data_IF_965781108294
#
_entry.id   IF_965781108294
#
_cell.length_a   1.000
_cell.length_b   1.000
_cell.length_c   1.000
_cell.angle_alpha   90.00
_cell.angle_beta   90.00
_cell.angle_gamma   90.00
#
_symmetry.space_group_name_H-M   'P 1'
#
loop_
_entity.id
_entity.type
_entity.pdbx_description
1 polymer ?
#
# COMPACT_ATOMS: atom_id res chain seq x y z
N UNK A 1 -28.18 43.86 56.26
CA UNK A 1 -29.62 42.66 55.83
C UNK A 1 -29.11 41.74 55.39
N UNK A 2 -28.91 40.32 55.36
CA UNK A 2 -28.10 39.38 55.12
C UNK A 2 -29.49 38.62 54.02
N UNK A 3 -28.64 37.71 52.77
CA UNK A 3 -29.13 36.54 53.02
C UNK A 3 -29.05 36.35 51.26
N UNK A 4 -27.56 35.39 51.54
CA UNK A 4 -27.95 34.80 50.06
C UNK A 4 -27.45 33.03 50.28
N UNK A 5 -28.37 32.27 49.60
CA UNK A 5 -28.68 31.00 50.24
C UNK A 5 -27.58 30.37 49.26
N UNK A 6 -27.04 29.16 50.17
CA UNK A 6 -26.89 28.13 49.70
C UNK A 6 -25.88 27.46 48.40
N UNK A 7 -24.45 27.62 48.58
CA UNK A 7 -23.96 26.82 47.62
C UNK A 7 -24.46 25.08 47.21
N UNK A 8 -24.54 25.15 46.85
CA UNK A 8 -24.79 23.25 45.69
C UNK A 8 -23.76 23.31 44.61
N UNK A 9 -22.80 22.99 45.01
CA UNK A 9 -21.69 22.50 44.22
C UNK A 9 -22.01 21.46 43.78
N UNK A 10 -22.43 20.71 42.97
CA UNK A 10 -22.61 19.53 42.58
C UNK A 10 -21.28 18.70 41.96
N UNK A 11 -20.67 18.22 42.94
CA UNK A 11 -19.83 17.10 42.61
C UNK A 11 -19.91 16.35 41.95
N UNK A 12 -19.06 15.93 40.86
CA UNK A 12 -19.23 14.91 39.85
C UNK A 12 -18.54 13.89 40.87
N UNK A 13 -19.24 13.01 41.35
CA UNK A 13 -18.88 11.18 41.90
C UNK A 13 -18.44 10.61 41.17
N UNK A 14 -16.94 10.58 40.27
CA UNK A 14 -15.98 9.85 39.82
C UNK A 14 -14.85 10.16 39.87
N UNK A 15 -14.16 9.10 40.54
CA UNK A 15 -12.55 8.40 40.35
C UNK A 15 -12.24 8.18 39.37
N UNK A 16 -12.64 8.69 37.98
CA UNK A 16 -12.39 8.81 36.90
C UNK A 16 -10.90 10.06 36.61
N UNK A 17 -10.00 9.33 36.18
CA UNK A 17 -8.55 10.29 35.87
C UNK A 17 -8.76 11.62 35.05
N UNK A 18 -9.13 12.69 35.40
CA UNK A 18 -9.56 13.69 34.64
C UNK A 18 -8.16 13.89 33.82
N UNK A 19 -6.56 13.08 33.67
CA UNK A 19 -5.71 12.97 32.73
C UNK A 19 -6.14 12.27 31.39
N UNK A 20 -7.36 11.33 31.77
CA UNK A 20 -7.59 10.53 30.73
C UNK A 20 -9.31 11.10 29.52
N UNK A 21 -9.45 12.35 30.43
CA UNK A 21 -10.40 12.90 29.06
C UNK A 21 -9.28 13.91 28.71
N UNK A 22 -8.38 14.40 29.36
CA UNK A 22 -7.45 16.09 28.71
C UNK A 22 -6.94 14.84 27.33
N UNK A 23 -6.37 13.48 27.19
CA UNK A 23 -5.95 12.71 26.35
C UNK A 23 -6.96 12.67 25.08
N UNK A 24 -8.06 13.09 25.17
CA UNK A 24 -8.74 12.42 24.07
C UNK A 24 -9.10 13.86 23.41
N UNK A 25 -8.99 14.77 23.94
CA UNK A 25 -9.31 16.24 23.71
C UNK A 25 -7.99 17.08 22.91
N UNK A 26 -6.69 16.52 23.22
CA UNK A 26 -5.70 16.66 22.59
C UNK A 26 -4.96 16.46 20.95
N UNK A 27 -5.48 15.44 20.92
CA UNK A 27 -5.78 14.95 19.21
C UNK A 27 -6.46 15.68 18.22
N UNK A 28 -7.09 16.75 18.97
CA UNK A 28 -8.42 16.89 17.58
C UNK A 28 -7.48 18.51 17.32
N UNK A 29 -6.47 18.70 17.63
CA UNK A 29 -5.75 20.44 17.34
C UNK A 29 -4.84 19.96 16.65
N UNK A 30 -4.39 18.84 15.92
CA UNK A 30 -3.63 18.94 14.47
C UNK A 30 -4.41 19.59 13.51
N UNK A 31 -4.06 20.61 13.06
CA UNK A 31 -4.95 21.15 11.82
C UNK A 31 -4.39 20.43 10.92
N UNK A 32 -5.43 18.81 10.57
CA UNK A 32 -5.18 18.21 9.35
C UNK A 32 -5.65 19.05 8.23
N UNK A 33 -4.41 19.09 7.24
CA UNK A 33 -4.79 19.46 6.13
C UNK A 33 -6.01 18.84 4.96
N UNK A 34 -7.06 19.94 4.27
CA UNK A 34 -7.98 19.09 4.19
C UNK A 34 -7.91 18.10 2.86
N UNK A 35 -6.95 18.29 1.96
CA UNK A 35 -6.28 17.19 0.87
C UNK A 35 -6.19 15.94 1.81
N UNK A 36 -5.32 16.16 3.09
CA UNK A 36 -5.00 14.50 2.95
C UNK A 36 -5.90 13.53 4.19
N UNK A 37 -6.88 14.99 4.42
CA UNK A 37 -8.62 13.69 5.08
C UNK A 37 -8.81 13.01 3.60
N UNK A 38 -9.39 14.07 2.45
CA UNK A 38 -9.45 13.09 1.37
C UNK A 38 -8.55 12.43 0.88
N UNK A 39 -7.30 12.38 0.87
CA UNK A 39 -6.88 11.12 0.39
C UNK A 39 -6.97 9.57 1.59
N UNK A 40 -7.02 10.01 2.49
CA UNK A 40 -6.95 9.02 3.40
C UNK A 40 -8.46 7.88 3.38
N UNK A 41 -9.36 9.19 3.34
CA UNK A 41 -10.71 8.69 2.75
C UNK A 41 -10.66 7.51 1.15
N UNK A 42 -9.85 8.33 0.48
CA UNK A 42 -9.94 7.74 -0.84
C UNK A 42 -9.43 5.86 -0.80
N UNK A 43 -8.32 6.13 -0.29
CA UNK A 43 -7.56 5.15 0.43
C UNK A 43 -8.36 4.32 1.13
N UNK A 44 -8.91 4.34 2.29
CA UNK A 44 -10.05 3.83 2.85
C UNK A 44 -11.15 3.05 1.88
N UNK A 45 -11.41 3.67 1.06
CA UNK A 45 -12.53 3.36 0.19
C UNK A 45 -12.07 1.78 -0.69
N UNK A 46 -10.86 2.38 -1.30
CA UNK A 46 -10.36 1.51 -2.15
C UNK A 46 -9.67 -0.19 -1.30
N UNK A 47 -8.93 0.23 -0.55
CA UNK A 47 -8.72 -0.91 0.38
C UNK A 47 -9.90 -1.80 0.97
N UNK A 48 -10.78 -1.42 1.35
CA UNK A 48 -12.12 -2.12 1.93
C UNK A 48 -13.02 -2.52 0.80
N UNK A 49 -13.09 -1.94 -0.50
CA UNK A 49 -13.39 -2.52 -1.76
C UNK A 49 -13.28 -4.02 -2.06
N UNK A 50 -14.80 -4.85 -1.94
CA UNK A 50 -14.87 -6.25 -2.27
C UNK A 50 -13.78 -6.12 -3.61
N UNK A 51 -13.90 -5.77 -4.88
CA UNK A 51 -12.96 -5.46 -6.28
C UNK A 51 -11.81 -5.30 -6.17
N UNK A 52 -11.47 -4.36 -5.14
CA UNK A 52 -10.05 -4.62 -4.34
C UNK A 52 -9.28 -6.06 -3.92
N UNK A 53 -9.89 -6.62 -2.94
CA UNK A 53 -10.00 -7.44 -2.04
C UNK A 53 -9.38 -8.63 -3.63
N UNK A 54 -10.20 -8.93 -4.07
CA UNK A 54 -10.63 -10.04 -5.69
C UNK A 54 -9.20 -9.65 -6.42
N UNK A 55 -8.83 -8.74 -6.57
CA UNK A 55 -8.09 -8.19 -7.30
C UNK A 55 -6.68 -8.40 -6.89
N UNK A 56 -6.34 -8.09 -5.17
CA UNK A 56 -5.40 -8.58 -4.72
C UNK A 56 -5.10 -9.95 -4.00
N UNK A 57 -5.89 -10.99 -4.29
CA UNK A 57 -6.03 -12.02 -4.03
C UNK A 57 -5.78 -12.36 -5.45
N UNK A 58 -5.66 -12.38 -6.36
CA UNK A 58 -5.18 -12.77 -7.67
C UNK A 58 -3.80 -12.59 -7.73
N UNK A 59 -3.43 -11.25 -7.87
CA UNK A 59 -2.30 -10.51 -7.76
C UNK A 59 -1.15 -11.62 -6.43
N UNK A 60 -1.78 -11.67 -5.51
CA UNK A 60 -0.80 -12.52 -5.03
C UNK A 60 -0.58 -14.23 -5.18
N UNK A 61 -2.29 -14.94 -5.75
CA UNK A 61 -1.93 -15.98 -6.01
C UNK A 61 -0.87 -16.08 -7.57
N UNK A 62 -0.62 -15.49 -8.56
CA UNK A 62 0.01 -15.17 -9.11
C UNK A 62 1.46 -15.07 -8.85
N UNK A 63 1.61 -14.22 -8.03
CA UNK A 63 2.90 -14.35 -7.21
C UNK A 63 3.87 -15.11 -6.75
N UNK A 64 2.66 -15.63 -5.98
CA UNK A 64 3.51 -17.38 -5.02
C UNK A 64 3.29 -18.67 -6.58
N UNK A 65 2.73 -18.15 -7.43
CA UNK A 65 2.81 -19.26 -8.48
C UNK A 65 4.52 -19.06 -9.27
N UNK A 66 4.70 -17.67 -9.75
CA UNK A 66 5.90 -17.17 -10.41
C UNK A 66 7.12 -17.35 -8.81
N UNK A 67 6.78 -17.11 -7.82
CA UNK A 67 7.75 -17.46 -6.93
C UNK A 67 8.18 -19.11 -6.99
N UNK A 68 7.06 -19.96 -7.17
CA UNK A 68 7.49 -21.25 -6.80
C UNK A 68 8.29 -22.05 -8.00
N UNK A 69 8.16 -21.45 -8.98
CA UNK A 69 8.87 -21.67 -10.60
C UNK A 69 10.34 -21.02 -10.20
N UNK A 70 10.64 -19.88 -9.42
CA UNK A 70 11.50 -19.34 -9.41
C UNK A 70 12.39 -19.72 -8.63
N UNK A 71 11.96 -20.28 -7.44
CA UNK A 71 12.72 -21.44 -6.51
C UNK A 71 13.60 -22.62 -7.01
N UNK A 72 12.29 -23.48 -7.73
CA UNK A 72 12.48 -24.60 -8.62
C UNK A 72 13.94 -24.73 -9.21
N UNK A 73 14.02 -23.65 -9.80
CA UNK A 73 14.67 -23.32 -10.73
C UNK A 73 16.24 -22.80 -10.66
N UNK A 74 16.40 -22.28 -8.89
CA UNK A 74 17.02 -21.67 -8.74
C UNK A 74 18.50 -22.56 -8.69
N UNK A 75 18.25 -23.42 -8.39
CA UNK A 75 19.37 -24.95 -8.41
C UNK A 75 20.08 -24.94 -9.86
N UNK A 76 19.21 -24.84 -10.90
CA UNK A 76 19.70 -24.54 -11.88
C UNK A 76 21.11 -23.55 -12.90
N UNK A 77 20.75 -22.26 -11.83
CA UNK A 77 21.14 -21.10 -12.12
C UNK A 77 22.08 -20.42 -10.84
N UNK A 78 22.67 -21.32 -10.12
CA UNK A 78 23.55 -21.25 -9.09
C UNK A 78 24.33 -22.11 -9.46
N UNK A 79 25.81 -21.98 -10.70
CA UNK A 79 26.68 -22.62 -11.20
C UNK A 79 27.94 -22.60 -10.12
N UNK A 80 28.91 -23.54 -9.59
CA UNK A 80 29.73 -24.10 -8.95
C UNK A 80 30.81 -22.58 -9.04
N UNK A 81 30.63 -22.45 -10.07
CA UNK A 81 32.06 -21.52 -10.20
C UNK A 81 32.12 -19.92 -10.40
N UNK A 82 30.64 -19.12 -9.95
CA UNK A 82 30.56 -18.07 -9.94
C UNK A 82 30.69 -17.59 -8.52
N UNK A 83 32.11 -16.51 -8.75
CA UNK A 83 33.07 -16.26 -7.31
C UNK A 83 32.25 -15.79 -6.44
N UNK A 84 31.10 -14.89 -6.51
CA UNK A 84 29.94 -14.52 -5.42
C UNK A 84 28.89 -14.83 -6.01
N UNK A 85 27.99 -15.00 -5.24
CA UNK A 85 26.09 -14.72 -5.38
C UNK A 85 25.85 -13.57 -6.22
N UNK A 86 26.55 -12.59 -6.78
CA UNK A 86 26.69 -10.97 -6.87
C UNK A 86 25.62 -10.61 -7.35
N UNK A 87 24.24 -11.64 -7.66
CA UNK A 87 22.39 -11.46 -8.46
C UNK A 87 21.37 -11.91 -8.00
N UNK A 88 21.84 -12.79 -7.01
CA UNK A 88 21.24 -14.13 -6.94
C UNK A 88 19.74 -13.89 -6.49
N UNK A 89 19.46 -12.86 -5.81
CA UNK A 89 18.02 -12.36 -5.39
C UNK A 89 17.84 -11.43 -6.78
N UNK A 90 18.26 -10.87 -7.55
CA UNK A 90 18.08 -10.77 -8.80
C UNK A 90 17.52 -11.48 -9.56
N UNK A 91 18.52 -12.51 -9.97
CA UNK A 91 17.94 -13.43 -10.81
C UNK A 91 16.77 -14.35 -10.00
N UNK A 92 16.25 -14.45 -8.61
CA UNK A 92 15.35 -15.12 -8.62
C UNK A 92 14.16 -14.58 -9.23
N UNK A 93 13.89 -12.47 -9.23
CA UNK A 93 13.04 -12.03 -9.99
C UNK A 93 12.70 -11.61 -11.49
N UNK A 94 13.78 -12.25 -12.11
CA UNK A 94 14.18 -12.13 -13.74
C UNK A 94 13.86 -13.92 -14.13
N UNK A 95 14.17 -14.85 -13.56
CA UNK A 95 14.40 -16.34 -14.18
C UNK A 95 12.62 -17.11 -14.05
N UNK A 96 12.65 -17.47 -15.56
CA UNK A 96 11.85 -18.31 -15.47
C UNK A 96 12.23 -19.37 -16.56
N UNK A 97 11.40 -20.79 -16.81
CA UNK A 97 11.77 -21.81 -16.88
C UNK A 97 11.14 -22.14 -18.10
N UNK A 98 10.60 -21.09 -19.18
CA UNK A 98 9.48 -20.69 -20.22
C UNK A 98 8.15 -21.68 -19.77
N UNK A 99 7.87 -22.36 -18.56
CA UNK A 99 6.17 -22.89 -18.39
C UNK A 99 5.52 -21.56 -17.99
N UNK A 100 6.37 -21.03 -16.58
CA UNK A 100 5.50 -19.46 -16.37
C UNK A 100 6.40 -18.40 -16.11
N UNK A 101 5.55 -17.28 -16.37
CA UNK A 101 5.97 -16.04 -16.52
C UNK A 101 7.21 -15.45 -15.18
N UNK A 102 8.23 -14.87 -15.01
CA UNK A 102 8.99 -14.28 -14.07
C UNK A 102 8.24 -13.62 -13.37
N UNK A 103 8.35 -12.77 -11.76
CA UNK A 103 7.95 -11.86 -11.41
C UNK A 103 8.05 -10.71 -12.14
N UNK A 104 9.13 -10.13 -12.75
CA UNK A 104 9.63 -9.42 -13.59
C UNK A 104 8.45 -9.22 -14.67
N UNK A 105 7.88 -9.99 -15.20
CA UNK A 105 7.15 -10.14 -16.80
C UNK A 105 5.68 -10.18 -16.08
N UNK A 106 5.46 -10.72 -15.61
CA UNK A 106 4.31 -10.68 -14.44
C UNK A 106 3.98 -9.29 -13.99
N UNK A 107 4.66 -8.57 -13.67
CA UNK A 107 4.71 -6.77 -13.38
C UNK A 107 4.59 -6.31 -14.09
N UNK A 108 5.43 -6.65 -15.50
CA UNK A 108 5.84 -5.83 -16.72
C UNK A 108 4.20 -5.88 -17.57
N UNK A 109 3.60 -7.04 -17.63
CA UNK A 109 2.32 -7.43 -17.83
C UNK A 109 0.78 -6.56 -17.67
N UNK A 110 0.85 -7.10 -15.96
CA UNK A 110 -0.12 -6.41 -15.25
C UNK A 110 0.00 -5.47 -14.91
N UNK A 111 0.94 -4.81 -14.48
CA UNK A 111 1.62 -3.21 -14.06
C UNK A 111 0.69 -2.27 -14.92
N UNK A 112 0.66 -2.25 -15.96
CA UNK A 112 -0.77 -1.15 -17.31
C UNK A 112 -1.98 -1.73 -16.96
N UNK A 113 -2.28 -2.72 -16.48
CA UNK A 113 -3.61 -3.22 -16.19
C UNK A 113 -4.15 -2.68 -14.86
N UNK A 114 -3.31 -2.99 -13.70
CA UNK A 114 -3.44 -2.08 -12.46
C UNK A 114 -3.20 -1.09 -12.56
N UNK A 115 -2.29 -0.23 -12.99
CA UNK A 115 -2.78 1.42 -13.19
C UNK A 115 -3.79 1.40 -13.75
N UNK A 116 -4.70 1.21 -14.82
CA UNK A 116 -5.83 1.59 -15.57
C UNK A 116 -6.83 1.26 -14.90
N UNK A 117 -6.80 0.09 -14.38
CA UNK A 117 -7.84 -0.86 -12.94
C UNK A 117 -8.47 -0.13 -12.15
N UNK A 118 -7.25 0.24 -11.46
CA UNK A 118 -7.50 1.30 -10.57
C UNK A 118 -7.90 2.36 -10.38
N UNK A 119 -6.97 3.56 -11.42
CA UNK A 119 -7.75 4.59 -12.14
C UNK A 119 -9.01 4.59 -12.16
N UNK A 120 -9.50 3.65 -12.98
CA UNK A 120 -10.45 3.74 -13.73
C UNK A 120 -11.73 3.16 -12.20
N UNK A 121 -11.20 2.61 -11.60
CA UNK A 121 -11.99 2.05 -10.10
C UNK A 121 -12.50 3.10 -9.04
N UNK A 122 -11.27 4.24 -9.30
CA UNK A 122 -11.41 5.49 -8.12
C UNK A 122 -12.48 5.91 -8.80
N UNK A 123 -12.86 6.40 -10.16
CA UNK A 123 -13.36 7.21 -10.87
C UNK A 123 -15.14 6.44 -10.89
N UNK A 124 -14.89 5.21 -11.16
CA UNK A 124 -16.26 4.61 -11.22
C UNK A 124 -16.65 4.31 -9.99
N UNK A 125 -16.70 4.50 -8.62
CA UNK A 125 -16.90 4.11 -7.52
C UNK A 125 -17.42 4.96 -7.17
N UNK A 126 -17.17 6.30 -7.52
CA UNK A 126 -18.06 7.24 -7.16
C UNK A 126 -19.37 7.52 -8.08
N UNK A 127 -18.91 7.42 -9.26
CA UNK A 127 -20.07 7.61 -10.52
C UNK A 127 -21.24 6.43 -9.75
N UNK A 128 -20.74 4.87 -9.67
CA UNK A 128 -21.78 4.23 -9.27
C UNK A 128 -22.62 4.29 -8.06
N UNK A 129 -21.93 5.03 -7.08
CA UNK A 129 -22.41 5.38 -5.84
C UNK A 129 -23.21 6.89 -5.81
N UNK A 130 -23.44 7.47 -7.15
CA UNK A 130 -24.39 8.65 -7.43
C UNK A 130 -23.23 9.87 -6.67
N UNK A 131 -22.17 9.99 -5.84
CA UNK A 131 -21.51 10.59 -5.18
C UNK A 131 -20.97 12.01 -5.96
N UNK A 132 -20.31 11.68 -6.80
CA UNK A 132 -19.55 12.74 -8.03
C UNK A 132 -20.32 13.80 -8.03
N UNK A 133 -21.68 14.03 -7.89
CA UNK A 133 -22.13 15.49 -8.23
C UNK A 133 -22.31 16.05 -6.64
N UNK A 134 -22.44 15.33 -5.86
CA UNK A 134 -22.61 15.91 -4.72
C UNK A 134 -21.02 16.56 -4.04
N UNK A 135 -20.24 15.50 -4.44
CA UNK A 135 -18.61 15.84 -4.07
C UNK A 135 -18.46 17.65 -4.91
N UNK A 136 -18.97 17.23 -6.15
CA UNK A 136 -18.42 18.70 -7.12
C UNK A 136 -19.24 20.04 -6.88
N UNK A 137 -20.31 19.32 -5.58
CA UNK A 137 -21.29 20.75 -5.72
C UNK A 137 -20.44 21.58 -3.81
N UNK A 138 -19.48 20.88 -3.35
CA UNK A 138 -19.30 21.31 -2.13
C UNK A 138 -17.69 22.79 -2.33
N UNK A 139 -17.70 23.52 -1.83
CA UNK A 139 -16.41 24.20 -1.91
C UNK A 139 -15.23 23.79 -1.63
N UNK A 140 -14.85 22.72 -2.26
CA UNK A 140 -13.33 22.22 -2.39
C UNK A 140 -12.61 22.16 -3.99
N UNK A 141 -11.44 23.05 -3.77
CA UNK A 141 -10.67 22.43 -5.06
C UNK A 141 -10.62 21.51 -5.85
N UNK A 142 -11.65 21.33 -6.94
CA UNK A 142 -11.66 20.48 -7.97
C UNK A 142 -9.94 19.71 -8.47
N UNK A 143 -9.06 20.31 -8.22
CA UNK A 143 -7.45 19.82 -8.15
C UNK A 143 -7.11 18.97 -6.95
N UNK A 144 -7.48 19.52 -5.98
CA UNK A 144 -7.72 18.18 -4.89
C UNK A 144 -8.28 17.19 -4.77
N UNK A 145 -9.20 17.35 -5.40
CA UNK A 145 -10.21 16.02 -5.86
C UNK A 145 -9.50 15.22 -6.76
N UNK A 146 -8.88 15.51 -7.58
CA UNK A 146 -8.25 14.64 -8.77
C UNK A 146 -6.57 14.42 -8.47
N UNK A 147 -6.11 15.08 -7.74
CA UNK A 147 -4.99 14.68 -7.61
C UNK A 147 -5.04 13.92 -6.01
N UNK A 148 -6.19 14.06 -5.13
CA UNK A 148 -6.13 13.25 -3.96
C UNK A 148 -6.33 11.44 -4.64
N UNK A 149 -6.99 11.34 -5.70
CA UNK A 149 -7.47 10.39 -6.45
C UNK A 149 -6.19 9.49 -7.19
N UNK A 150 -5.68 10.52 -7.65
CA UNK A 150 -4.31 10.13 -7.98
C UNK A 150 -3.30 9.44 -6.58
N UNK A 151 -3.07 10.57 -6.22
CA UNK A 151 -2.39 10.24 -4.75
C UNK A 151 -2.64 9.37 -4.09
N UNK A 152 -3.96 8.54 -4.01
CA UNK A 152 -4.55 7.38 -3.02
C UNK A 152 -4.16 5.76 -4.01
N UNK A 153 -4.39 5.92 -5.03
CA UNK A 153 -3.98 4.87 -6.07
C UNK A 153 -2.65 4.52 -6.32
N UNK A 154 -2.28 5.43 -6.59
CA UNK A 154 -0.38 5.38 -5.86
C UNK A 154 0.25 5.08 -4.89
N UNK A 155 -0.63 5.41 -3.75
CA UNK A 155 -0.09 5.05 -2.33
C UNK A 155 -0.61 3.90 -2.08
N UNK A 156 -1.46 3.10 -2.48
CA UNK A 156 -2.27 1.77 -2.49
C UNK A 156 -1.06 0.80 -3.37
N UNK A 157 -1.07 1.39 -4.69
CA UNK A 157 -0.39 0.22 -5.95
C UNK A 157 1.20 0.22 -4.99
N UNK A 158 1.94 1.37 -4.53
CA UNK A 158 2.84 1.37 -3.70
C UNK A 158 3.79 0.80 -2.57
N UNK A 159 2.16 0.68 -1.71
CA UNK A 159 2.22 -0.26 -0.36
C UNK A 159 2.13 -2.05 -0.72
N UNK A 160 1.58 -1.81 -1.78
CA UNK A 160 1.20 -3.39 -2.63
C UNK A 160 2.59 -3.89 -2.96
N UNK A 161 3.09 -3.06 -3.88
CA UNK A 161 4.17 -3.57 -4.57
C UNK A 161 5.25 -3.46 -3.84
N UNK A 162 6.00 -2.92 -2.45
CA UNK A 162 6.93 -3.19 -1.67
C UNK A 162 6.44 -3.92 -0.44
N UNK A 163 5.06 -4.36 -0.34
CA UNK A 163 4.80 -5.91 1.08
C UNK A 163 5.48 -7.01 -0.27
N UNK A 164 4.63 -6.51 -1.66
CA UNK A 164 4.96 -8.22 -2.23
C UNK A 164 6.27 -8.44 -2.55
N UNK A 165 7.31 -7.42 -2.75
CA UNK A 165 8.81 -7.37 -3.09
C UNK A 165 9.51 -7.62 -2.10
N UNK A 166 9.00 -6.95 -1.01
CA UNK A 166 9.94 -7.48 0.43
C UNK A 166 9.29 -9.29 0.71
N UNK A 167 7.96 -9.44 0.32
CA UNK A 167 7.46 -11.26 1.03
C UNK A 167 8.83 -11.71 -0.28
N UNK A 168 8.52 -12.06 -1.71
CA UNK A 168 9.81 -12.11 -2.45
C UNK A 168 11.16 -12.38 -1.75
N UNK A 169 11.39 -11.12 -1.40
CA UNK A 169 12.97 -11.09 -0.46
C UNK A 169 13.05 -12.36 0.82
N UNK A 170 12.21 -12.20 1.40
CA UNK A 170 11.87 -12.50 2.78
C UNK A 170 12.19 -14.35 2.69
N UNK A 171 11.03 -14.64 1.51
CA UNK A 171 10.67 -15.97 1.39
C UNK A 171 11.99 -16.41 0.98
N UNK A 172 12.63 -16.00 -0.44
CA UNK A 172 13.71 -16.17 -1.17
C UNK A 172 14.92 -16.53 -0.02
N UNK A 173 15.15 -15.54 0.64
CA UNK A 173 16.24 -15.86 2.14
C UNK A 173 16.03 -17.20 2.62
N UNK A 174 14.42 -17.26 3.27
CA UNK A 174 14.34 -18.75 3.77
C UNK A 174 14.55 -19.56 3.24
N UNK A 175 14.30 -19.73 1.99
CA UNK A 175 14.39 -21.20 1.19
C UNK A 175 16.04 -20.99 0.67
N UNK A 176 16.94 -19.88 0.46
CA UNK A 176 18.59 -19.54 -0.06
C UNK A 176 19.33 -20.36 1.32
N UNK A 177 18.64 -20.02 2.34
CA UNK A 177 19.54 -19.92 3.59
C UNK A 177 20.65 -18.46 3.30
N UNK A 178 20.60 -17.56 2.56
CA UNK A 178 21.73 -16.65 2.33
C UNK A 178 20.77 -15.15 2.26
N UNK A 179 21.44 -14.66 3.49
CA UNK A 179 21.29 -13.17 3.31
C UNK A 179 21.49 -12.53 2.82
N UNK A 180 20.97 -11.52 1.83
CA UNK A 180 21.03 -10.53 0.91
C UNK A 180 21.85 -9.82 1.26
N UNK A 181 22.88 -9.64 0.53
CA UNK A 181 24.14 -8.17 0.61
C UNK A 181 23.39 -7.09 0.29
N UNK A 182 23.87 -5.34 1.30
CA UNK A 182 23.11 -4.41 0.98
C UNK A 182 23.19 -4.11 -0.22
N UNK A 183 24.36 -4.69 -1.33
CA UNK A 183 24.30 -3.91 -2.36
C UNK A 183 23.20 -5.09 -3.59
N UNK A 184 22.36 -6.03 -3.00
CA UNK A 184 21.52 -7.06 -3.60
C UNK A 184 19.91 -6.33 -3.09
N UNK A 185 20.06 -5.91 -1.82
CA UNK A 185 18.66 -5.34 -1.12
C UNK A 185 18.48 -4.18 -1.89
N UNK A 186 19.65 -2.86 -2.19
CA UNK A 186 19.55 -1.85 -2.47
C UNK A 186 19.00 -2.05 -4.17
N UNK A 187 18.83 -3.06 -4.89
CA UNK A 187 18.93 -2.98 -6.38
C UNK A 187 17.64 -3.42 -6.11
N UNK A 188 16.89 -4.28 -5.34
CA UNK A 188 15.33 -4.81 -5.24
C UNK A 188 14.59 -3.17 -5.02
N UNK A 189 14.87 -2.38 -4.33
CA UNK A 189 14.22 -1.13 -4.11
C UNK A 189 14.29 -0.44 -5.05
N UNK A 190 15.61 -0.61 -5.75
CA UNK A 190 15.51 0.30 -6.95
C UNK A 190 14.77 -0.17 -8.21
N UNK A 191 14.42 -1.45 -8.42
CA UNK A 191 13.44 -2.25 -8.88
C UNK A 191 12.36 -2.18 -8.71
N UNK A 192 11.91 -2.02 -7.66
CA UNK A 192 10.50 -1.95 -6.67
C UNK A 192 10.05 -0.19 -7.29
N UNK A 193 11.15 0.93 -7.02
CA UNK A 193 10.82 1.88 -7.31
C UNK A 193 10.85 2.36 -8.70
N UNK A 194 11.45 1.67 -9.58
CA UNK A 194 11.34 1.69 -11.23
C UNK A 194 9.92 0.63 -11.72
N UNK A 195 9.53 -0.05 -10.96
CA UNK A 195 8.22 -0.99 -11.17
C UNK A 195 7.04 -0.13 -10.75
N UNK A 196 7.15 0.73 -9.53
CA UNK A 196 6.21 1.93 -9.19
C UNK A 196 6.14 2.97 -10.08
N UNK A 197 7.08 3.75 -10.73
CA UNK A 197 6.79 4.41 -11.83
C UNK A 197 6.40 4.25 -12.94
N UNK A 198 6.59 3.09 -13.30
CA UNK A 198 6.25 2.44 -14.85
C UNK A 198 4.68 1.99 -14.45
N UNK A 199 4.07 1.78 -13.33
CA UNK A 199 3.26 1.31 -13.27
C UNK A 199 2.14 2.89 -13.02
N UNK A 200 2.62 3.96 -12.36
CA UNK A 200 1.94 4.94 -12.27
C UNK A 200 1.81 5.87 -14.02
N UNK A 201 2.79 5.59 -14.60
CA UNK A 201 2.89 6.34 -15.66
C UNK A 201 1.00 5.63 -16.73
N UNK A 202 0.83 4.60 -16.20
CA UNK A 202 -0.30 3.87 -17.14
C UNK A 202 -1.67 4.24 -16.47
#
# INVERSE_FOLDING_TARGET
MNNTLSSQQTKPAGIFPRFFIRKRLKKDDEIIHPFNVIVYKEISDQVSSWRFVILLIIIALTCFGSMYTALTNIGSAVKPNDPEGAFLFLKLYTISDGTLPSFFVFISFLGPLLGISLGFDTVNSEQTKGTLSRLMSQPIHRDYLINAKFVSALTVISVLLFALGFLFMGLGMIMTGLPPSPEEFWRVVFFILVSILYIAFW
#
